data_IF_077461701976
#
_entry.id   IF_077461701976
#
_cell.length_a   1.000
_cell.length_b   1.000
_cell.length_c   1.000
_cell.angle_alpha   90.00
_cell.angle_beta   90.00
_cell.angle_gamma   90.00
#
_symmetry.space_group_name_H-M   'P 1'
#
loop_
_entity.id
_entity.type
_entity.pdbx_description
1 polymer ?
#
# COMPACT_ATOMS: atom_id res chain seq x y z
N UNK A 1 -39.24 26.35 -5.48
CA UNK A 1 -38.89 25.03 -5.91
C UNK A 1 -37.56 24.52 -5.06
N UNK A 2 -37.50 22.94 -4.39
CA UNK A 2 -36.70 23.04 -3.65
C UNK A 2 -35.64 21.87 -4.76
N UNK A 3 -34.58 22.87 -4.27
CA UNK A 3 -32.95 22.34 -5.16
C UNK A 3 -32.15 21.09 -4.10
N UNK A 4 -32.24 20.37 -3.98
CA UNK A 4 -31.48 19.27 -3.50
C UNK A 4 -29.72 19.30 -4.08
N UNK A 5 -28.79 19.52 -3.42
CA UNK A 5 -27.43 19.79 -3.47
C UNK A 5 -26.99 18.38 -4.87
N UNK A 6 -26.45 18.31 -6.14
CA UNK A 6 -25.73 17.17 -6.52
C UNK A 6 -24.62 16.37 -5.70
N UNK A 7 -24.71 14.91 -5.86
CA UNK A 7 -24.00 14.20 -5.42
C UNK A 7 -23.72 13.32 -6.83
N UNK A 8 -22.33 12.88 -6.37
CA UNK A 8 -21.30 11.90 -7.31
C UNK A 8 -21.22 10.61 -5.87
N UNK A 9 -20.86 9.55 -6.85
CA UNK A 9 -19.91 8.39 -6.01
C UNK A 9 -18.94 8.34 -6.07
N UNK A 10 -17.91 8.10 -4.42
CA UNK A 10 -16.52 7.39 -4.69
C UNK A 10 -16.45 6.20 -4.16
N UNK A 11 -16.42 5.89 -5.61
CA UNK A 11 -16.20 4.12 -5.24
C UNK A 11 -14.40 3.56 -4.73
N UNK A 12 -14.05 2.46 -3.99
CA UNK A 12 -13.69 2.49 -3.32
C UNK A 12 -12.63 1.11 -4.30
N UNK A 13 -11.85 0.74 -4.96
CA UNK A 13 -10.81 -0.11 -5.53
C UNK A 13 -9.43 -0.90 -4.38
N UNK A 14 -9.55 -2.28 -4.34
CA UNK A 14 -8.66 -2.95 -3.91
C UNK A 14 -6.82 -2.75 -4.07
N UNK A 15 -7.51 -2.54 -5.68
CA UNK A 15 -6.30 -2.21 -6.36
C UNK A 15 -5.12 -3.87 -6.52
N UNK A 16 -5.98 -5.46 -6.99
CA UNK A 16 -4.77 -5.87 -6.44
C UNK A 16 -5.49 -6.64 -4.77
N UNK A 17 -5.84 -6.36 -3.88
CA UNK A 17 -6.04 -6.55 -2.65
C UNK A 17 -7.16 -6.97 -2.66
N UNK A 18 -7.64 -7.68 -1.21
CA UNK A 18 -9.02 -7.97 -1.04
C UNK A 18 -10.21 -6.98 -1.15
N UNK A 19 -10.86 -7.10 -2.52
CA UNK A 19 -12.16 -6.05 -2.49
C UNK A 19 -13.39 -6.12 -1.46
N UNK A 20 -13.47 -7.33 -0.64
CA UNK A 20 -14.19 -7.39 0.39
C UNK A 20 -13.91 -6.58 1.53
N UNK A 21 -12.43 -6.12 1.89
CA UNK A 21 -11.81 -5.00 2.80
C UNK A 21 -12.13 -3.94 2.46
N UNK A 22 -12.13 -3.32 1.06
CA UNK A 22 -12.31 -2.03 1.09
C UNK A 22 -13.37 -1.18 1.96
N UNK A 23 -13.53 0.26 1.59
CA UNK A 23 -14.87 0.64 2.29
C UNK A 23 -15.81 0.48 1.76
N UNK A 24 -17.34 1.03 1.86
CA UNK A 24 -18.03 1.29 1.17
C UNK A 24 -18.36 2.02 0.46
N UNK A 25 -19.21 2.48 -0.72
CA UNK A 25 -19.32 3.56 -1.58
C UNK A 25 -19.37 4.81 -0.16
N UNK A 26 -19.14 5.85 -0.92
CA UNK A 26 -19.35 7.08 -0.50
C UNK A 26 -20.39 8.60 -1.20
N UNK A 27 -21.33 8.48 -1.07
CA UNK A 27 -21.41 9.83 -1.72
C UNK A 27 -21.45 11.32 -1.05
N UNK A 28 -20.57 12.07 -2.38
CA UNK A 28 -19.94 13.31 -1.82
C UNK A 28 -20.64 14.31 -2.79
N UNK A 29 -21.57 15.03 -1.73
CA UNK A 29 -22.37 16.37 -1.86
C UNK A 29 -21.19 17.49 -2.76
N UNK A 30 -22.08 18.43 -3.92
CA UNK A 30 -21.20 19.48 -4.24
C UNK A 30 -20.90 20.67 -3.28
N UNK A 31 -19.83 21.26 -3.29
CA UNK A 31 -19.59 22.13 -2.33
C UNK A 31 -19.29 21.74 -0.99
N UNK A 32 -19.74 20.70 -0.38
CA UNK A 32 -19.41 20.20 0.47
C UNK A 32 -18.14 19.36 1.05
N UNK A 33 -17.38 19.44 2.39
CA UNK A 33 -16.45 18.36 2.24
C UNK A 33 -17.10 17.18 2.50
N UNK A 34 -16.09 15.78 2.71
CA UNK A 34 -16.52 14.88 3.28
C UNK A 34 -15.06 14.28 3.81
N UNK A 35 -14.90 13.40 4.46
CA UNK A 35 -13.71 12.62 5.02
C UNK A 35 -13.71 11.50 3.90
N UNK A 36 -12.37 10.79 3.52
CA UNK A 36 -12.24 9.46 3.33
C UNK A 36 -12.64 8.75 3.53
N UNK A 37 -13.25 7.50 3.51
CA UNK A 37 -13.05 6.45 4.48
C UNK A 37 -11.92 5.87 5.80
N UNK A 38 -12.32 5.54 6.84
CA UNK A 38 -11.32 5.22 7.66
C UNK A 38 -10.71 3.76 7.69
N UNK A 39 -11.87 3.21 7.04
CA UNK A 39 -11.23 1.56 6.84
C UNK A 39 -10.37 1.42 5.86
N UNK A 40 -9.43 0.80 6.43
CA UNK A 40 -8.39 0.20 5.82
C UNK A 40 -8.17 -0.92 4.68
N UNK A 41 -7.58 -1.16 3.49
CA UNK A 41 -8.15 -2.53 3.40
C UNK A 41 -7.10 -3.59 3.40
N UNK A 42 -6.66 -4.72 3.21
CA UNK A 42 -6.01 -5.89 3.04
C UNK A 42 -5.35 -6.42 1.73
N UNK A 43 -4.32 -6.65 1.71
CA UNK A 43 -3.73 -7.13 0.87
C UNK A 43 -2.27 -8.16 0.80
N UNK A 44 -2.37 -9.81 0.91
CA UNK A 44 -1.53 -10.45 1.84
C UNK A 44 -0.13 -10.03 0.85
N UNK A 45 0.86 -10.45 2.36
CA UNK A 45 2.32 -9.56 2.11
C UNK A 45 2.78 -8.20 1.87
N UNK A 46 1.40 -7.35 1.61
CA UNK A 46 1.81 -5.89 1.78
C UNK A 46 1.29 -5.26 2.34
N UNK A 47 1.87 -3.62 2.52
CA UNK A 47 1.33 -2.64 3.58
C UNK A 47 0.60 -1.24 2.64
N UNK A 48 -0.29 -0.98 3.22
CA UNK A 48 -1.26 -0.02 2.01
C UNK A 48 -0.55 1.17 2.45
N UNK A 49 -0.63 2.07 1.34
CA UNK A 49 0.03 3.36 1.31
C UNK A 49 -0.86 4.26 1.21
N UNK A 50 -1.87 4.28 1.56
CA UNK A 50 -3.21 4.88 0.60
C UNK A 50 -3.71 4.78 -0.55
N UNK A 51 -4.50 6.00 -0.59
CA UNK A 51 -5.93 6.21 -2.17
C UNK A 51 -4.93 6.87 -3.31
N UNK A 52 -5.04 6.73 -4.28
CA UNK A 52 -4.91 7.88 -5.90
C UNK A 52 -6.24 7.39 -5.95
N UNK A 53 -6.71 8.80 -5.95
CA UNK A 53 -8.20 9.04 -6.77
C UNK A 53 -8.35 9.33 -7.94
N UNK A 54 -9.11 8.61 -8.87
CA UNK A 54 -9.33 9.13 -10.72
C UNK A 54 -10.55 9.42 -10.70
N UNK A 55 -10.45 10.51 -11.18
CA UNK A 55 -12.16 10.88 -12.50
C UNK A 55 -12.10 10.17 -13.21
N UNK A 56 -13.16 9.19 -13.59
CA UNK A 56 -13.25 8.30 -14.26
C UNK A 56 -14.91 8.82 -15.20
N UNK A 57 -14.61 8.92 -16.65
CA UNK A 57 -15.61 9.04 -17.29
C UNK A 57 -15.48 9.11 -18.74
N UNK A 58 -16.65 9.50 -19.81
CA UNK A 58 -16.36 8.72 -20.94
C UNK A 58 -16.75 10.44 -21.46
N UNK A 59 -15.70 10.49 -22.41
CA UNK A 59 -16.14 11.24 -23.63
C UNK A 59 -17.55 11.20 -24.79
N UNK A 60 -17.49 11.99 -25.42
CA UNK A 60 -18.78 12.10 -26.73
C UNK A 60 -18.68 10.68 -27.66
N UNK A 61 -17.72 10.55 -27.88
CA UNK A 61 -16.97 9.37 -28.46
C UNK A 61 -16.76 7.95 -28.44
N UNK A 62 -17.23 7.77 -26.47
CA UNK A 62 -17.59 7.01 -26.02
C UNK A 62 -16.22 6.18 -25.27
N UNK A 63 -15.10 6.83 -25.82
CA UNK A 63 -13.85 6.82 -25.20
C UNK A 63 -13.66 6.95 -23.92
N UNK A 64 -12.97 6.18 -22.69
CA UNK A 64 -13.06 6.45 -21.24
C UNK A 64 -11.64 6.74 -20.92
N UNK A 65 -11.91 7.90 -20.26
CA UNK A 65 -10.77 8.83 -19.81
C UNK A 65 -10.70 8.43 -18.37
N UNK A 66 -9.81 8.76 -17.54
CA UNK A 66 -9.23 8.44 -16.17
C UNK A 66 -8.48 9.44 -15.90
N UNK A 67 -8.67 10.18 -14.85
CA UNK A 67 -7.87 11.90 -14.81
C UNK A 67 -6.87 11.55 -13.00
N UNK A 68 -6.53 11.59 -12.65
CA UNK A 68 -5.35 11.21 -11.19
C UNK A 68 -5.96 12.94 -10.82
N UNK A 69 -6.73 12.94 -9.46
CA UNK A 69 -6.85 14.26 -8.73
C UNK A 69 -6.26 14.24 -7.66
N UNK A 70 -5.85 13.02 -7.28
CA UNK A 70 -4.82 13.47 -5.88
C UNK A 70 -4.54 12.40 -5.12
N UNK A 71 -3.69 12.45 -3.90
CA UNK A 71 -3.37 11.18 -3.13
C UNK A 71 -3.92 11.34 -1.64
N UNK A 72 -5.20 10.19 -1.43
CA UNK A 72 -5.22 10.54 0.15
C UNK A 72 -5.39 9.37 1.09
N UNK A 73 -5.46 9.97 2.62
CA UNK A 73 -5.05 9.00 3.48
C UNK A 73 -6.49 8.29 3.89
N UNK A 74 -6.55 7.61 5.15
CA UNK A 74 -7.87 7.41 5.27
C UNK A 74 -7.86 8.42 6.07
N UNK A 75 -9.48 8.67 6.04
CA UNK A 75 -9.88 10.01 7.39
C UNK A 75 -9.56 11.45 6.66
N UNK A 76 -8.96 11.71 5.68
CA UNK A 76 -8.10 12.92 4.93
C UNK A 76 -9.57 13.41 4.24
N UNK A 77 -9.49 14.75 4.46
CA UNK A 77 -10.56 15.57 3.78
C UNK A 77 -10.48 15.89 2.11
N UNK A 78 -11.72 15.62 1.63
CA UNK A 78 -12.12 15.17 -0.10
C UNK A 78 -13.16 16.27 -0.29
N UNK A 79 -12.46 17.60 -1.18
CA UNK A 79 -13.55 18.45 -1.40
C UNK A 79 -13.39 18.49 -3.13
N UNK A 80 -12.90 17.42 -3.99
CA UNK A 80 -13.12 17.40 -5.15
C UNK A 80 -14.88 17.48 -5.31
N UNK A 81 -15.28 18.29 -6.62
CA UNK A 81 -16.45 18.49 -7.42
C UNK A 81 -15.94 18.07 -8.54
N UNK A 82 -17.05 16.67 -9.04
CA UNK A 82 -17.43 16.38 -10.43
C UNK A 82 -18.17 17.57 -10.81
N UNK A 83 -18.42 18.37 -11.60
CA UNK A 83 -19.21 19.50 -12.46
C UNK A 83 -19.81 18.64 -13.07
N UNK A 84 -21.43 18.92 -12.85
CA UNK A 84 -22.50 18.40 -13.35
C UNK A 84 -22.98 18.95 -14.74
N UNK A 85 -22.63 20.55 -14.46
CA UNK A 85 -23.31 21.00 -15.82
C UNK A 85 -22.99 20.43 -16.77
N UNK A 86 -22.35 19.05 -17.40
CA UNK A 86 -22.11 18.66 -18.59
C UNK A 86 -22.67 19.64 -19.84
N UNK A 87 -23.44 20.84 -19.38
CA UNK A 87 -23.50 21.76 -20.55
C UNK A 87 -21.64 22.65 -20.86
N UNK A 88 -20.70 22.84 -20.05
CA UNK A 88 -19.44 23.38 -20.39
C UNK A 88 -18.94 22.65 -21.39
N UNK A 89 -19.28 21.07 -21.02
CA UNK A 89 -18.45 19.94 -21.87
C UNK A 89 -19.01 20.35 -23.74
N UNK A 90 -19.93 21.10 -23.49
CA UNK A 90 -20.81 21.17 -24.84
C UNK A 90 -20.36 22.24 -26.22
N UNK A 91 -19.80 23.34 -25.07
CA UNK A 91 -19.08 24.51 -25.83
C UNK A 91 -17.18 24.48 -26.22
N UNK A 92 -16.88 23.95 -25.44
CA UNK A 92 -15.18 23.24 -25.99
C UNK A 92 -15.30 21.84 -26.39
N UNK A 93 -15.64 21.20 -26.55
CA UNK A 93 -15.57 19.48 -27.26
C UNK A 93 -15.43 18.70 -26.04
N UNK A 94 -15.47 18.88 -25.03
CA UNK A 94 -15.57 18.13 -23.58
C UNK A 94 -16.44 17.54 -22.91
N UNK A 95 -17.17 16.37 -23.71
CA UNK A 95 -18.47 15.96 -23.16
C UNK A 95 -18.15 15.14 -21.33
N UNK A 96 -19.37 16.08 -20.80
CA UNK A 96 -20.10 15.38 -19.81
C UNK A 96 -18.98 14.35 -19.02
N UNK A 97 -18.36 15.22 -17.89
CA UNK A 97 -17.43 14.98 -16.69
C UNK A 97 -18.03 14.48 -16.00
N UNK A 98 -19.62 14.43 -16.12
CA UNK A 98 -20.00 13.23 -15.31
C UNK A 98 -19.65 12.05 -15.26
N UNK A 99 -19.55 11.44 -14.10
CA UNK A 99 -18.34 10.30 -14.09
C UNK A 99 -18.30 9.91 -12.35
N UNK A 100 -17.52 8.87 -12.53
CA UNK A 100 -17.56 8.32 -11.01
C UNK A 100 -16.49 8.81 -10.38
N UNK A 101 -15.54 8.79 -8.98
CA UNK A 101 -14.40 8.88 -8.53
C UNK A 101 -13.83 7.76 -7.87
N UNK A 102 -12.99 7.14 -8.61
CA UNK A 102 -12.36 5.59 -7.68
C UNK A 102 -11.43 6.08 -6.77
N UNK A 103 -11.08 5.66 -5.73
CA UNK A 103 -10.01 5.47 -4.90
C UNK A 103 -9.56 4.21 -4.85
N UNK A 104 -7.94 4.13 -5.56
CA UNK A 104 -7.43 2.80 -6.07
C UNK A 104 -6.60 2.93 -4.93
N UNK A 105 -6.44 1.68 -4.26
CA UNK A 105 -5.52 1.27 -3.27
C UNK A 105 -3.92 1.42 -4.05
N UNK A 106 -3.07 1.80 -2.83
CA UNK A 106 -1.66 2.00 -3.02
C UNK A 106 -0.86 0.54 -2.45
N UNK A 107 0.06 0.08 -2.67
CA UNK A 107 0.85 -1.14 -2.07
C UNK A 107 1.91 -1.36 -1.98
N UNK A 108 2.81 -1.52 -0.91
CA UNK A 108 4.48 -1.70 -0.88
C UNK A 108 4.18 -3.25 -0.41
N UNK A 109 5.19 -3.80 -1.68
CA UNK A 109 5.82 -5.34 -1.14
C UNK A 109 6.28 -5.29 0.33
N UNK A 110 6.09 -6.39 1.58
CA UNK A 110 6.60 -6.80 2.54
C UNK A 110 7.09 -7.78 2.65
N UNK A 111 8.28 -7.27 3.12
CA UNK A 111 9.25 -8.94 2.89
C UNK A 111 9.76 -8.95 4.77
N UNK A 112 10.54 -10.48 4.89
CA UNK A 112 10.39 -10.30 6.22
C UNK A 112 11.66 -10.86 6.03
N UNK A 113 11.90 -9.93 7.16
CA UNK A 113 13.88 -10.64 7.66
C UNK A 113 13.82 -11.44 8.72
N UNK A 114 14.56 -12.54 8.62
CA UNK A 114 14.73 -13.88 9.21
C UNK A 114 15.49 -13.71 9.69
N UNK A 115 15.94 -13.58 10.94
CA UNK A 115 17.56 -14.12 11.85
C UNK A 115 17.73 -15.44 11.77
N UNK A 116 18.98 -15.79 11.91
CA UNK A 116 19.05 -17.22 11.79
C UNK A 116 20.48 -17.32 12.74
N UNK A 117 20.85 -18.08 13.90
CA UNK A 117 21.80 -18.06 14.97
C UNK A 117 22.77 -19.14 14.01
N UNK A 118 22.65 -19.77 12.63
CA UNK A 118 23.40 -20.84 11.92
C UNK A 118 24.28 -21.41 12.51
N UNK A 119 23.60 -22.32 13.48
CA UNK A 119 24.38 -23.54 13.68
C UNK A 119 25.20 -24.40 13.49
N UNK A 120 26.50 -24.48 13.41
CA UNK A 120 27.63 -25.28 12.83
C UNK A 120 27.37 -26.35 13.11
N UNK A 121 28.02 -27.65 12.23
CA UNK A 121 28.05 -29.12 12.08
C UNK A 121 29.06 -29.08 12.45
N UNK A 122 29.30 -28.89 14.11
CA UNK A 122 30.46 -29.35 14.60
C UNK A 122 29.86 -29.72 15.98
N UNK A 123 30.49 -31.24 16.05
CA UNK A 123 29.58 -32.03 17.10
C UNK A 123 30.28 -30.86 18.90
N UNK A 124 29.43 -31.29 19.52
CA UNK A 124 29.63 -30.17 21.08
C UNK A 124 29.36 -28.68 21.03
N UNK A 125 29.32 -27.93 19.76
CA UNK A 125 28.83 -26.82 19.91
C UNK A 125 27.40 -26.63 19.50
N UNK A 126 26.81 -25.62 20.44
CA UNK A 126 25.31 -25.51 20.74
C UNK A 126 25.21 -23.67 20.66
N UNK A 127 24.10 -23.70 19.62
CA UNK A 127 23.70 -22.07 19.23
C UNK A 127 22.20 -21.99 19.82
N UNK A 128 22.59 -21.35 20.97
CA UNK A 128 21.22 -20.89 21.87
C UNK A 128 20.54 -19.17 21.70
N UNK A 129 19.62 -19.06 21.98
CA UNK A 129 18.87 -17.72 21.79
C UNK A 129 18.01 -17.49 20.56
N UNK A 130 17.79 -16.35 20.62
CA UNK A 130 16.60 -16.58 19.64
C UNK A 130 16.89 -14.34 19.14
N UNK A 131 16.37 -14.39 17.82
CA UNK A 131 15.65 -13.15 17.54
C UNK A 131 14.67 -12.82 16.64
N UNK A 132 13.86 -12.16 16.88
CA UNK A 132 12.19 -12.34 16.17
C UNK A 132 12.36 -11.78 14.74
N UNK A 133 11.59 -12.82 14.17
CA UNK A 133 11.48 -11.72 13.12
C UNK A 133 11.28 -10.40 12.77
N UNK A 134 10.93 -9.53 11.52
CA UNK A 134 10.99 -8.54 11.29
C UNK A 134 10.47 -8.31 9.70
N UNK A 135 9.32 -7.52 9.82
CA UNK A 135 8.28 -7.07 8.34
C UNK A 135 9.11 -6.10 7.85
N UNK A 136 9.27 -5.42 6.78
CA UNK A 136 9.89 -4.21 6.29
C UNK A 136 9.35 -4.29 4.67
N UNK A 137 8.72 -2.87 4.44
CA UNK A 137 8.56 -2.68 3.25
C UNK A 137 9.70 -2.26 2.14
N UNK A 138 9.74 -2.66 0.73
CA UNK A 138 10.42 -2.84 -0.80
C UNK A 138 10.40 -0.98 -0.35
N UNK A 139 11.88 -1.35 -0.64
CA UNK A 139 12.42 -0.01 -0.64
C UNK A 139 13.21 0.95 0.78
N UNK A 140 11.81 0.16 1.58
CA UNK A 140 12.35 0.98 2.84
C UNK A 140 13.71 0.74 4.05
N UNK A 141 14.44 1.41 4.20
CA UNK A 141 15.83 1.10 5.00
C UNK A 141 15.43 0.07 6.48
N UNK A 142 15.77 -0.77 6.73
CA UNK A 142 15.45 -1.24 8.33
C UNK A 142 16.52 -1.69 9.06
N UNK A 143 16.61 -1.07 10.59
CA UNK A 143 17.47 -1.25 11.34
C UNK A 143 17.07 -2.95 11.98
N UNK A 144 18.69 -3.42 11.61
CA UNK A 144 18.93 -4.81 11.80
C UNK A 144 18.29 -5.11 13.70
N UNK A 145 17.87 -5.81 13.75
CA UNK A 145 17.75 -6.24 15.67
C UNK A 145 18.65 -6.40 16.15
N UNK A 146 19.08 -6.12 17.25
CA UNK A 146 20.09 -6.60 18.17
C UNK A 146 20.70 -7.92 18.02
N UNK A 147 21.28 -8.59 18.03
CA UNK A 147 22.26 -9.96 18.06
C UNK A 147 22.20 -10.48 19.12
N UNK A 148 20.78 -11.76 19.66
CA UNK A 148 21.12 -11.87 20.89
C UNK A 148 21.60 -13.95 21.06
N UNK A 149 22.02 -14.19 19.55
CA UNK A 149 22.31 -15.63 19.54
C UNK A 149 23.58 -15.76 20.65
N UNK A 150 23.54 -17.05 20.89
CA UNK A 150 25.33 -17.25 22.04
C UNK A 150 25.32 -18.72 21.47
N UNK A 151 26.63 -19.00 21.66
CA UNK A 151 27.52 -20.47 21.48
C UNK A 151 28.03 -20.60 23.10
N UNK A 152 28.24 -21.68 23.18
CA UNK A 152 29.23 -21.99 24.25
C UNK A 152 30.87 -21.22 24.82
N UNK A 153 30.47 -20.76 23.31
CA UNK A 153 32.50 -19.80 23.67
C UNK A 153 32.11 -18.24 23.67
N UNK A 154 30.70 -17.56 23.44
CA UNK A 154 30.45 -16.98 23.65
C UNK A 154 29.43 -16.20 22.98
N UNK A 155 29.51 -14.79 22.72
CA UNK A 155 28.19 -14.25 22.06
C UNK A 155 28.56 -13.57 20.41
N UNK A 156 27.71 -14.08 19.85
CA UNK A 156 27.87 -13.62 18.37
C UNK A 156 28.00 -11.76 18.14
N UNK A 157 28.70 -10.88 17.61
CA UNK A 157 29.41 -9.65 17.12
C UNK A 157 28.96 -9.28 16.61
N UNK A 158 28.58 -9.76 15.13
CA UNK A 158 27.83 -8.96 14.55
C UNK A 158 26.87 -10.13 13.22
N UNK A 159 26.24 -9.18 12.39
CA UNK A 159 25.48 -10.17 11.23
C UNK A 159 25.89 -9.80 10.45
N UNK A 160 26.10 -10.91 9.67
CA UNK A 160 26.74 -11.02 7.80
C UNK A 160 25.71 -11.46 6.55
N UNK A 161 25.54 -10.55 6.12
CA UNK A 161 24.52 -11.41 4.74
C UNK A 161 25.04 -12.14 4.08
N UNK A 162 24.79 -13.53 3.41
CA UNK A 162 25.08 -14.00 2.47
C UNK A 162 25.41 -13.51 1.24
N UNK A 163 26.23 -13.68 0.45
CA UNK A 163 26.62 -13.40 -0.95
C UNK A 163 25.41 -13.14 -2.20
N UNK A 164 24.19 -14.53 -1.84
CA UNK A 164 23.10 -14.61 -2.83
C UNK A 164 21.89 -14.03 -1.86
N UNK A 165 22.28 -12.94 -0.93
CA UNK A 165 20.97 -12.81 0.10
C UNK A 165 20.57 -11.50 -1.10
N UNK A 166 21.30 -10.50 -1.73
CA UNK A 166 21.19 -9.73 -2.46
C UNK A 166 20.34 -9.87 -3.75
N UNK A 167 20.87 -11.06 -4.28
CA UNK A 167 19.82 -11.42 -5.71
C UNK A 167 18.55 -12.37 -5.32
N UNK A 168 18.35 -12.54 -4.03
CA UNK A 168 17.63 -13.45 -3.50
C UNK A 168 16.01 -11.99 -2.99
N UNK A 169 16.46 -11.19 -2.55
CA UNK A 169 16.12 -9.73 -2.25
C UNK A 169 15.01 -9.38 -3.17
N UNK A 170 15.82 -9.49 -4.47
CA UNK A 170 15.00 -8.84 -5.40
C UNK A 170 13.44 -10.12 -6.12
N UNK A 171 13.52 -11.30 -5.45
CA UNK A 171 12.46 -12.24 -5.85
C UNK A 171 11.78 -13.23 -5.06
N UNK A 172 12.19 -12.91 -3.93
CA UNK A 172 11.48 -13.58 -2.77
C UNK A 172 11.50 -12.42 -1.65
N UNK A 173 9.91 -12.80 -1.15
CA UNK A 173 9.46 -12.41 -0.03
C UNK A 173 10.16 -12.38 1.24
N UNK A 174 11.29 -13.36 1.64
CA UNK A 174 11.89 -13.54 2.42
C UNK A 174 13.29 -13.37 2.21
N UNK A 175 14.44 -12.04 3.25
CA UNK A 175 15.58 -12.25 3.59
C UNK A 175 16.44 -12.74 4.38
N UNK A 176 17.24 -13.99 3.81
CA UNK A 176 17.75 -14.50 5.21
C UNK A 176 19.45 -13.78 5.47
N UNK A 177 19.59 -13.06 6.63
CA UNK A 177 21.22 -12.93 6.89
C UNK A 177 21.47 -14.13 8.11
N UNK A 178 22.76 -14.35 7.42
CA UNK A 178 23.51 -15.67 8.35
C UNK A 178 24.49 -14.75 9.22
N UNK A 179 24.64 -15.26 10.28
CA UNK A 179 25.83 -15.33 11.38
C UNK A 179 27.23 -15.97 10.69
N UNK A 180 28.44 -15.73 10.19
CA UNK A 180 29.46 -16.11 10.42
C UNK A 180 29.86 -15.69 11.58
N UNK A 181 30.50 -17.27 12.32
CA UNK A 181 31.19 -17.32 13.17
C UNK A 181 32.58 -16.44 12.97
#
# INVERSE_FOLDING_TARGET
AQWEPWKHTVHYDANGGDQSSVPNDQKKTYEQNMNVATKVPTRNEYKFLGWKAYHEYNDKSGNKHSELIGNYQPGASYNYDIDETGQYAADNGEYNKCGTVTMKAQWVQLYTVKYDGNQPAIKGVTVTGSVANQTQGQDESVNLRTNNFKNDSGVYKDWSVGKDAYKYAVKSSTFRKYIHP
#
